data_IF_043932463797
#
_entry.id   IF_043932463797
#
_cell.length_a   1.000
_cell.length_b   1.000
_cell.length_c   1.000
_cell.angle_alpha   90.00
_cell.angle_beta   90.00
_cell.angle_gamma   90.00
#
_symmetry.space_group_name_H-M   'P 1'
#
loop_
_entity.id
_entity.type
_entity.pdbx_description
1 polymer ?
#
# COMPACT_ATOMS: atom_id res chain seq x y z
N UNK A 1 -5.46 -9.80 -21.65
CA UNK A 1 -5.85 -9.73 -20.75
C UNK A 1 -5.32 -9.98 -19.33
N UNK A 2 -5.53 -8.22 -18.58
CA UNK A 2 -4.96 -8.19 -17.42
C UNK A 2 -6.17 -8.87 -16.58
N UNK A 3 -5.36 -9.30 -15.80
CA UNK A 3 -5.62 -9.96 -14.07
C UNK A 3 -5.71 -8.83 -12.75
N UNK A 4 -6.81 -8.29 -12.35
CA UNK A 4 -6.54 -7.52 -11.54
C UNK A 4 -6.49 -8.05 -10.49
N UNK A 5 -5.26 -7.11 -9.24
CA UNK A 5 -4.70 -7.62 -8.04
C UNK A 5 -5.14 -6.94 -7.38
N UNK A 6 -5.67 -6.98 -5.94
CA UNK A 6 -5.70 -6.43 -4.44
C UNK A 6 -4.76 -6.74 -4.21
N UNK A 7 -4.10 -5.31 -2.82
CA UNK A 7 -3.59 -6.29 -1.51
C UNK A 7 -4.50 -5.26 -0.56
N UNK A 8 -4.61 -6.28 0.54
CA UNK A 8 -5.02 -5.93 1.63
C UNK A 8 -4.19 -5.96 2.68
N UNK A 9 -3.35 -4.82 3.09
CA UNK A 9 -2.87 -4.52 4.13
C UNK A 9 -3.00 -3.78 5.49
N UNK A 10 -3.21 -5.00 6.35
CA UNK A 10 -3.74 -4.50 7.80
C UNK A 10 -2.39 -4.14 8.56
N UNK A 11 -1.36 -4.72 8.31
CA UNK A 11 -0.26 -5.03 9.27
C UNK A 11 0.35 -3.08 9.16
N UNK A 12 0.75 -2.71 10.41
CA UNK A 12 1.69 -1.26 10.31
C UNK A 12 3.21 -1.54 10.11
N UNK A 13 3.24 -2.79 10.20
CA UNK A 13 5.15 -3.50 10.64
C UNK A 13 5.80 -2.92 8.95
N UNK A 14 6.86 -2.64 9.46
CA UNK A 14 7.81 -2.21 8.20
C UNK A 14 7.82 -3.47 7.04
N UNK A 15 7.97 -4.42 7.53
CA UNK A 15 8.16 -5.60 6.64
C UNK A 15 6.99 -6.11 5.75
N UNK A 16 6.27 -5.83 6.16
CA UNK A 16 4.89 -6.67 5.70
C UNK A 16 4.12 -5.25 4.50
N UNK A 17 4.35 -3.73 4.90
CA UNK A 17 4.40 -2.77 4.18
C UNK A 17 5.45 -2.83 3.10
N UNK A 18 6.32 -3.20 3.18
CA UNK A 18 7.47 -2.90 1.61
C UNK A 18 7.14 -4.08 1.42
N UNK A 19 7.04 -5.19 1.77
CA UNK A 19 6.77 -6.55 1.04
C UNK A 19 5.12 -6.26 0.30
N UNK A 20 4.35 -5.53 0.59
CA UNK A 20 2.96 -4.99 0.01
C UNK A 20 3.52 -4.09 -1.48
N UNK A 21 4.52 -3.20 -1.09
CA UNK A 21 4.67 -2.45 -2.46
C UNK A 21 6.10 -2.92 -3.22
N UNK A 22 6.55 -4.66 -2.84
CA UNK A 22 7.41 -5.35 -3.62
C UNK A 22 6.38 -6.00 -4.67
N UNK A 23 5.17 -6.38 -4.07
CA UNK A 23 4.63 -7.31 -4.65
C UNK A 23 3.41 -6.40 -5.96
N UNK A 24 3.23 -5.06 -4.99
CA UNK A 24 2.49 -4.03 -6.18
C UNK A 24 3.00 -3.43 -7.71
N UNK A 25 4.60 -3.14 -7.17
CA UNK A 25 5.23 -2.38 -8.20
C UNK A 25 5.25 -3.80 -9.44
N UNK A 26 6.03 -5.04 -9.01
CA UNK A 26 6.09 -5.88 -9.59
C UNK A 26 5.13 -6.90 -10.32
N UNK A 27 3.76 -6.66 -9.81
CA UNK A 27 2.78 -6.99 -10.49
C UNK A 27 2.06 -5.85 -11.41
N UNK A 28 2.23 -5.15 -11.36
CA UNK A 28 2.01 -3.47 -12.14
C UNK A 28 3.28 -3.38 -13.29
N UNK A 29 4.17 -3.87 -12.58
CA UNK A 29 5.28 -3.51 -13.85
C UNK A 29 5.10 -5.12 -14.91
N UNK A 30 4.30 -5.87 -14.69
CA UNK A 30 3.64 -7.00 -15.90
C UNK A 30 2.28 -6.62 -16.44
N UNK A 31 2.07 -5.74 -15.96
CA UNK A 31 0.52 -5.12 -16.80
C UNK A 31 -0.69 -5.34 -16.10
N UNK A 32 -0.17 -5.83 -15.05
CA UNK A 32 -1.40 -5.79 -14.04
C UNK A 32 -2.31 -4.70 -13.79
N UNK A 33 -3.36 -4.50 -13.71
CA UNK A 33 -4.20 -3.82 -12.64
C UNK A 33 -4.06 -3.92 -11.01
N UNK A 34 -3.47 -3.16 -10.51
CA UNK A 34 -3.14 -2.94 -8.84
C UNK A 34 -4.03 -2.58 -8.20
N UNK A 35 -4.72 -2.51 -7.16
CA UNK A 35 -5.06 -1.45 -5.61
C UNK A 35 -4.23 -2.40 -4.69
N UNK A 36 -3.97 -1.36 -3.41
CA UNK A 36 -3.77 -1.49 -2.84
C UNK A 36 -4.98 -0.52 -1.42
N UNK A 37 -5.20 -1.62 -0.78
CA UNK A 37 -6.22 -1.21 0.00
C UNK A 37 -5.60 -1.24 1.77
N UNK A 38 -4.76 0.09 2.18
CA UNK A 38 -4.26 -0.37 3.68
C UNK A 38 -5.60 0.34 4.46
N UNK A 39 -5.80 -0.46 5.36
CA UNK A 39 -6.80 -0.58 6.47
C UNK A 39 -6.09 -0.95 8.07
N UNK A 40 -6.38 -0.34 8.90
CA UNK A 40 -5.97 -0.19 10.46
C UNK A 40 -4.55 0.31 10.34
N UNK A 41 -3.63 -0.40 11.44
CA UNK A 41 -2.00 0.09 11.01
C UNK A 41 -1.53 0.70 9.99
N UNK A 42 -1.96 -0.74 8.62
CA UNK A 42 -1.23 -0.17 7.69
C UNK A 42 -1.53 0.95 6.71
N UNK A 43 -2.79 1.64 7.19
CA UNK A 43 -2.87 3.14 6.54
C UNK A 43 -1.50 4.07 6.73
N UNK A 44 -0.71 3.75 7.76
CA UNK A 44 0.38 4.31 7.97
C UNK A 44 1.08 4.44 6.80
N UNK A 45 1.03 3.30 6.14
CA UNK A 45 1.98 3.47 4.59
C UNK A 45 1.61 4.50 4.04
N UNK A 46 0.40 4.76 3.62
CA UNK A 46 0.00 5.24 3.17
C UNK A 46 0.14 7.05 3.64
N UNK A 47 0.51 7.56 5.08
CA UNK A 47 0.81 8.42 5.30
C UNK A 47 1.75 9.69 5.08
N UNK A 48 1.94 10.79 4.69
CA UNK A 48 2.85 11.50 3.76
C UNK A 48 3.21 12.79 5.23
N UNK A 49 4.80 12.53 5.88
CA UNK A 49 5.43 11.29 5.43
C UNK A 49 4.97 10.07 6.34
N UNK A 50 5.42 8.79 5.79
CA UNK A 50 5.10 7.73 6.17
C UNK A 50 6.23 7.43 7.52
N UNK A 51 5.60 7.29 9.05
CA UNK A 51 6.57 6.70 9.60
C UNK A 51 7.51 5.41 9.29
N UNK A 52 6.90 4.63 8.27
CA UNK A 52 7.95 3.67 8.29
C UNK A 52 9.57 3.95 7.39
N UNK A 53 9.20 5.04 6.93
CA UNK A 53 10.74 5.90 6.62
C UNK A 53 11.72 5.55 7.75
N UNK A 54 11.02 5.90 8.97
CA UNK A 54 12.44 6.22 10.05
C UNK A 54 12.27 4.45 10.74
N UNK A 55 11.58 3.39 10.22
CA UNK A 55 11.86 2.35 11.15
C UNK A 55 13.21 1.81 10.85
N UNK A 56 14.29 1.25 11.68
CA UNK A 56 15.56 0.77 11.03
C UNK A 56 15.73 -0.49 10.08
N UNK A 57 15.11 -1.07 9.83
CA UNK A 57 14.53 -1.48 8.99
C UNK A 57 14.51 -0.84 7.32
N UNK A 58 14.32 -0.14 7.55
CA UNK A 58 14.53 1.21 6.29
C UNK A 58 16.06 0.99 5.66
N UNK A 59 16.45 1.25 6.57
CA UNK A 59 18.39 1.75 6.25
C UNK A 59 18.40 0.54 6.13
N UNK A 60 18.48 -0.62 6.86
CA UNK A 60 18.84 -2.30 7.01
C UNK A 60 18.41 -2.73 5.39
N UNK A 61 17.81 -2.78 4.83
CA UNK A 61 17.35 -3.10 3.21
C UNK A 61 17.99 -2.34 2.09
N UNK A 62 17.93 -0.98 2.10
CA UNK A 62 18.35 -0.49 1.80
C UNK A 62 20.08 -0.88 1.95
N UNK A 63 20.83 -1.13 3.10
CA UNK A 63 22.33 -1.28 2.68
C UNK A 63 22.26 -2.36 2.18
N UNK A 64 21.59 -3.56 2.21
CA UNK A 64 21.73 -4.41 1.07
C UNK A 64 21.50 -4.87 -0.22
N UNK A 65 21.36 -3.74 -0.57
CA UNK A 65 21.07 -3.48 -2.05
C UNK A 65 19.83 -3.09 -2.22
N UNK A 66 18.22 -3.36 -1.57
CA UNK A 66 17.09 -3.65 -1.93
C UNK A 66 16.35 -2.17 -2.17
N UNK A 67 15.41 -2.02 -2.81
CA UNK A 67 15.31 -0.54 -2.89
C UNK A 67 13.63 -0.72 -1.44
N UNK A 68 14.05 0.46 -0.88
CA UNK A 68 13.15 1.07 0.12
C UNK A 68 11.30 1.05 0.16
N UNK A 69 11.25 1.83 0.96
CA UNK A 69 9.71 1.99 0.96
C UNK A 69 9.28 3.26 0.23
N UNK A 70 10.24 4.24 0.36
CA UNK A 70 10.13 5.74 -0.40
C UNK A 70 10.45 5.13 -1.85
N UNK A 71 11.43 4.21 -2.61
CA UNK A 71 11.58 4.17 -3.26
C UNK A 71 10.45 2.98 -4.24
N UNK A 72 9.75 2.40 -3.37
CA UNK A 72 8.99 1.38 -4.36
C UNK A 72 7.30 2.35 -4.25
N UNK A 73 7.42 3.28 -3.02
CA UNK A 73 5.82 4.32 -3.70
C UNK A 73 5.99 4.83 -4.57
N UNK A 74 7.45 5.47 -4.58
CA UNK A 74 7.29 6.05 -6.32
C UNK A 74 6.92 5.57 -7.04
N UNK A 75 7.92 4.35 -7.58
CA UNK A 75 7.71 3.19 -8.60
C UNK A 75 5.78 2.69 -8.48
N UNK A 76 5.35 2.52 -7.50
CA UNK A 76 3.74 2.24 -7.48
C UNK A 76 3.23 3.66 -7.91
N UNK A 77 3.53 4.71 -8.02
CA UNK A 77 2.86 5.73 -8.34
C UNK A 77 2.86 6.10 -9.84
N UNK A 78 4.00 5.68 -10.17
CA UNK A 78 4.35 5.96 -11.99
C UNK A 78 3.76 4.80 -12.62
N UNK A 79 3.68 3.86 -12.09
CA UNK A 79 3.14 2.67 -12.50
C UNK A 79 1.89 2.66 -12.44
N UNK A 80 1.10 3.92 -11.81
CA UNK A 80 -0.45 3.37 -12.23
C UNK A 80 -1.44 2.83 -10.69
N UNK A 81 -0.83 2.72 -9.92
CA UNK A 81 -1.58 1.78 -8.90
C UNK A 81 -2.27 2.36 -7.74
N UNK A 82 -3.41 2.05 -8.07
CA UNK A 82 -4.12 2.95 -6.89
C UNK A 82 -4.15 2.38 -5.48
N UNK A 83 -4.31 3.36 -4.72
CA UNK A 83 -3.67 3.63 -3.02
C UNK A 83 -5.20 4.40 -2.62
N UNK A 84 -5.80 3.09 -1.52
CA UNK A 84 -6.91 3.61 -0.87
C UNK A 84 -6.65 3.29 0.36
N UNK A 85 -6.66 4.35 1.12
CA UNK A 85 -7.01 4.42 2.80
C UNK A 85 -8.36 3.78 3.45
N UNK A 86 -8.49 2.80 4.05
CA UNK A 86 -9.38 2.36 4.95
C UNK A 86 -10.22 3.61 5.50
N UNK A 87 -11.67 3.90 5.45
CA UNK A 87 -12.55 5.03 6.17
C UNK A 87 -12.78 4.35 7.73
N UNK A 88 -13.01 3.04 7.53
CA UNK A 88 -13.59 2.23 9.04
C UNK A 88 -12.21 1.92 9.47
N UNK A 89 -11.15 1.76 8.73
CA UNK A 89 -9.96 1.44 9.50
C UNK A 89 -9.07 2.42 10.44
N UNK A 90 -9.53 3.62 9.49
CA UNK A 90 -8.69 5.26 9.82
C UNK A 90 -9.65 5.06 11.24
N UNK A 91 -10.67 5.25 11.45
CA UNK A 91 -11.42 5.39 12.68
C UNK A 91 -11.08 4.05 13.81
N UNK A 92 -10.91 3.19 13.33
CA UNK A 92 -10.79 2.32 13.91
C UNK A 92 -9.44 2.44 15.14
N UNK A 93 -8.34 2.84 14.41
CA UNK A 93 -6.75 3.33 15.16
C UNK A 93 -6.76 4.48 15.79
N UNK A 94 -7.84 5.01 15.06
CA UNK A 94 -8.11 6.77 16.05
C UNK A 94 -6.87 7.17 14.89
N UNK A 95 -6.79 7.07 13.44
CA UNK A 95 -5.96 7.84 12.74
C UNK A 95 -7.10 9.03 12.09
N UNK A 96 -8.21 9.29 12.26
CA UNK A 96 -8.65 10.15 11.62
C UNK A 96 -8.37 11.37 11.58
N UNK A 97 -7.85 11.88 10.14
CA UNK A 97 -6.98 13.12 9.87
C UNK A 97 -5.34 12.95 10.17
N UNK A 98 -5.06 11.96 10.09
CA UNK A 98 -3.58 11.44 9.60
C UNK A 98 -3.34 12.05 7.76
N UNK A 99 -2.20 12.43 8.38
CA UNK A 99 -2.17 13.04 6.25
C UNK A 99 -1.54 12.08 5.56
N UNK A 100 -2.33 11.70 4.22
CA UNK A 100 -2.45 10.97 3.29
C UNK A 100 -1.41 11.67 1.95
N UNK A 101 -0.55 10.51 1.51
CA UNK A 101 -0.02 11.30 0.31
C UNK A 101 -0.61 11.25 -0.65
N UNK A 102 -0.45 12.36 -2.09
CA UNK A 102 -1.15 12.90 -2.96
C UNK A 102 -1.91 12.08 -3.78
N UNK A 103 -2.86 11.73 -4.27
CA UNK A 103 -3.63 10.61 -4.43
C UNK A 103 -4.82 9.50 -4.02
N UNK A 104 -3.92 9.19 -3.34
CA UNK A 104 -4.60 8.56 -2.19
C UNK A 104 -6.21 8.63 -1.80
N UNK A 105 -7.23 7.78 -2.25
CA UNK A 105 -7.84 7.82 -1.76
C UNK A 105 -9.00 7.77 -0.29
N UNK A 106 -10.00 7.95 0.51
CA UNK A 106 -10.25 7.43 1.43
C UNK A 106 -11.67 6.16 0.44
N UNK A 107 -11.58 5.58 1.08
CA UNK A 107 -12.76 5.15 0.94
C UNK A 107 -13.30 2.90 1.83
N UNK A 108 -14.46 2.49 1.96
CA UNK A 108 -14.64 1.32 2.32
C UNK A 108 -13.95 0.06 1.03
N UNK A 109 -14.07 -0.73 2.34
CA UNK A 109 -13.89 -2.14 1.88
C UNK A 109 -15.04 -2.13 0.02
N UNK A 110 -16.13 -1.96 0.15
CA UNK A 110 -16.70 -2.51 -0.70
C UNK A 110 -16.15 -2.05 -1.71
N UNK A 111 -15.47 -0.72 -1.69
CA UNK A 111 -15.26 0.08 -3.30
C UNK A 111 -13.49 -1.16 -3.57
N UNK A 112 -13.04 -1.16 -2.81
CA UNK A 112 -11.94 -2.43 -2.95
C UNK A 112 -11.90 -3.62 -3.52
N UNK A 113 -13.19 -3.96 -2.98
CA UNK A 113 -13.65 -5.31 -3.38
C UNK A 113 -14.21 -5.11 -5.05
N UNK A 114 -14.63 -3.87 -5.53
CA UNK A 114 -15.48 -3.90 -6.98
C UNK A 114 -13.72 -3.28 -7.77
N UNK A 115 -13.12 -2.68 -6.98
CA UNK A 115 -11.80 -2.67 -8.03
C UNK A 115 -11.13 -4.12 -8.10
N UNK A 116 -11.22 -4.99 -7.28
CA UNK A 116 -10.10 -6.10 -7.80
C UNK A 116 -11.29 -6.76 -8.70
N UNK A 117 -12.50 -6.96 -8.37
CA UNK A 117 -13.67 -7.67 -9.08
C UNK A 117 -13.36 -8.88 -8.78
N UNK A 118 -13.25 -10.06 -9.94
CA UNK A 118 -12.73 -11.26 -9.94
C UNK A 118 -11.00 -11.56 -9.97
N UNK A 119 -10.95 -10.59 -10.06
CA UNK A 119 -9.32 -10.63 -9.44
C UNK A 119 -8.71 -11.41 -8.49
N UNK A 120 -7.42 -11.33 -7.96
CA UNK A 120 -6.77 -11.93 -6.74
C UNK A 120 -6.28 -10.83 -5.63
N UNK A 121 -6.88 -11.20 -4.48
CA UNK A 121 -6.34 -10.59 -3.17
C UNK A 121 -5.65 -11.28 -2.51
N UNK A 122 -4.36 -10.27 -2.31
CA UNK A 122 -3.33 -10.91 -1.21
C UNK A 122 -3.25 -9.70 0.39
N UNK A 123 -3.29 -10.65 1.09
CA UNK A 123 -3.19 -10.28 2.24
C UNK A 123 -2.18 -10.02 3.10
N UNK A 124 -1.62 -8.73 3.48
CA UNK A 124 -0.44 -8.97 4.69
C UNK A 124 -0.57 -7.96 5.46
#
# INVERSE_FOLDING_TARGET
MTRRLGILLESGGHARGHYALVVAAGAAALGREVTIFATNQGCLLLADPSPLLADPREAAVMARGVAGIATLLDACVELGVRRIACEAGLKAEGLVGLPLAPGVEIAGIATFLEAVGEGQIVTL
#
